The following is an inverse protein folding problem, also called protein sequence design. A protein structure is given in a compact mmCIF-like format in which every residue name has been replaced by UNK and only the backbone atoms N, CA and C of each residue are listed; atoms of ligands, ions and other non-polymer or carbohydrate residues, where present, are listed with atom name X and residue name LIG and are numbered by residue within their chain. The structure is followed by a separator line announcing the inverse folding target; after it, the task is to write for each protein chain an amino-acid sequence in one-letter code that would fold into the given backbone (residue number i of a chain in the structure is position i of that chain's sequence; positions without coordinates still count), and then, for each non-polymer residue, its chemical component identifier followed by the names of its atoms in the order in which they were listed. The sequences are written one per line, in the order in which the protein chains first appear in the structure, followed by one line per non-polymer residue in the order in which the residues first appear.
data_IF_489150320622
#
_entry.id   IF_489150320622
#
_cell.length_a   1.000
_cell.length_b   1.000
_cell.length_c   1.000
_cell.angle_alpha   90.00
_cell.angle_beta   90.00
_cell.angle_gamma   90.00
#
_symmetry.space_group_name_H-M   'P 1'
#
loop_
_entity.id
_entity.type
_entity.pdbx_description
1 polymer ?
#
# COMPACT_ATOMS: atom_id res chain seq x y z
N UNK A 1 52.26 -71.11 -39.64
CA UNK A 1 51.22 -72.03 -39.93
C UNK A 1 50.00 -71.95 -38.63
N UNK A 2 48.72 -70.82 -38.78
CA UNK A 2 47.36 -71.92 -38.63
C UNK A 2 47.39 -72.84 -37.37
N UNK A 3 46.39 -73.11 -36.95
CA UNK A 3 45.41 -72.14 -36.78
C UNK A 3 44.58 -72.72 -35.29
N UNK A 4 43.56 -71.87 -34.54
CA UNK A 4 42.66 -72.22 -34.13
C UNK A 4 41.44 -70.28 -33.71
N UNK A 5 40.12 -70.87 -34.95
CA UNK A 5 39.05 -70.21 -34.09
C UNK A 5 38.27 -70.29 -32.79
N UNK A 6 38.19 -69.66 -32.50
CA UNK A 6 37.10 -70.18 -31.73
C UNK A 6 35.89 -69.28 -31.17
N UNK A 7 35.07 -68.91 -32.11
CA UNK A 7 33.71 -67.76 -31.35
C UNK A 7 32.94 -67.76 -30.25
N UNK A 8 32.80 -66.42 -29.74
CA UNK A 8 31.53 -66.87 -28.57
C UNK A 8 31.19 -64.86 -28.43
N UNK A 9 29.87 -65.20 -29.26
CA UNK A 9 28.76 -64.42 -29.02
C UNK A 9 28.96 -62.72 -27.93
N UNK A 10 28.31 -62.19 -29.11
CA UNK A 10 28.30 -60.28 -28.89
C UNK A 10 26.74 -60.27 -28.13
N UNK A 11 26.87 -60.44 -27.06
CA UNK A 11 25.63 -59.79 -25.95
C UNK A 11 25.53 -57.88 -26.64
N UNK A 12 24.31 -57.83 -26.45
CA UNK A 12 24.00 -56.35 -26.99
C UNK A 12 23.62 -55.76 -25.32
N UNK A 13 25.01 -54.60 -25.43
CA UNK A 13 24.74 -54.02 -23.94
C UNK A 13 24.17 -52.75 -24.47
N UNK A 14 22.29 -52.70 -23.47
CA UNK A 14 21.92 -51.66 -23.49
C UNK A 14 21.91 -50.63 -22.68
N UNK A 15 22.22 -49.49 -23.45
CA UNK A 15 22.77 -48.05 -23.10
C UNK A 15 21.08 -47.74 -22.50
N UNK A 16 21.68 -47.49 -20.96
CA UNK A 16 20.33 -46.98 -20.45
C UNK A 16 20.64 -45.20 -20.22
N UNK A 17 20.09 -44.89 -21.43
CA UNK A 17 19.67 -43.77 -21.02
C UNK A 17 18.80 -42.99 -19.58
N UNK A 18 19.17 -42.74 -18.41
CA UNK A 18 18.57 -42.30 -17.53
C UNK A 18 18.74 -40.67 -17.45
N UNK A 19 18.13 -40.06 -17.71
CA UNK A 19 17.94 -38.61 -17.69
C UNK A 19 17.81 -38.17 -16.57
N UNK A 20 18.34 -37.50 -16.30
CA UNK A 20 18.93 -37.10 -14.50
C UNK A 20 17.67 -36.27 -14.32
N UNK A 21 17.07 -36.24 -13.57
CA UNK A 21 15.58 -35.26 -13.22
C UNK A 21 16.65 -33.62 -13.02
N UNK A 22 16.35 -32.81 -14.12
CA UNK A 22 16.91 -31.35 -13.68
C UNK A 22 15.87 -31.16 -12.23
N UNK A 23 16.70 -31.13 -11.09
CA UNK A 23 16.23 -30.53 -9.77
C UNK A 23 16.31 -29.33 -9.87
N UNK A 24 15.03 -28.03 -10.44
CA UNK A 24 15.64 -26.71 -10.54
C UNK A 24 15.53 -26.80 -9.02
N UNK A 25 16.87 -26.16 -7.81
CA UNK A 25 16.70 -25.58 -7.20
C UNK A 25 16.96 -24.27 -6.95
N UNK A 26 16.12 -23.71 -6.58
CA UNK A 26 15.47 -22.21 -6.71
C UNK A 26 16.11 -22.10 -5.38
N UNK A 27 17.47 -21.11 -6.37
CA UNK A 27 18.21 -20.74 -4.40
C UNK A 27 17.48 -19.49 -4.42
N UNK A 28 17.09 -19.29 -3.24
CA UNK A 28 17.12 -17.97 -2.93
C UNK A 28 18.06 -17.49 -2.32
N UNK A 29 18.51 -15.94 -2.53
CA UNK A 29 19.29 -14.80 -1.92
C UNK A 29 19.19 -15.40 -0.89
N UNK A 30 20.39 -14.86 -0.01
CA UNK A 30 20.74 -15.21 1.46
C UNK A 30 20.06 -13.70 1.89
N UNK A 31 19.34 -14.18 3.13
CA UNK A 31 18.63 -13.32 3.75
C UNK A 31 19.81 -12.37 4.86
N UNK A 32 19.49 -10.71 4.26
CA UNK A 32 19.95 -9.26 5.51
C UNK A 32 18.87 -9.94 6.53
N UNK A 33 19.49 -9.19 7.80
CA UNK A 33 18.73 -9.39 8.82
C UNK A 33 19.63 -8.46 10.12
N UNK A 34 18.69 -7.34 10.16
CA UNK A 34 19.23 -6.49 11.00
C UNK A 34 18.81 -6.09 11.91
N UNK A 35 18.77 -5.61 13.57
CA UNK A 35 18.78 -5.45 14.47
C UNK A 35 18.64 -4.39 15.12
N UNK A 36 17.75 -3.78 16.00
CA UNK A 36 17.91 -2.62 17.08
C UNK A 36 17.55 -1.15 16.43
N UNK A 37 18.56 -0.78 16.58
CA UNK A 37 18.56 0.86 16.35
C UNK A 37 18.74 1.21 14.38
N UNK A 38 19.73 0.04 14.56
CA UNK A 38 19.88 0.14 12.46
C UNK A 38 18.23 -0.17 11.50
N UNK A 39 18.13 -1.68 12.30
CA UNK A 39 16.54 -1.75 11.56
C UNK A 39 15.90 -0.65 11.61
N UNK A 40 15.68 -0.20 12.87
CA UNK A 40 14.58 1.42 12.90
C UNK A 40 15.11 2.54 12.27
N UNK A 41 16.17 2.78 12.38
CA UNK A 41 16.77 3.99 11.90
C UNK A 41 16.39 3.88 9.73
N UNK A 42 16.41 2.63 9.65
CA UNK A 42 16.10 2.41 8.45
C UNK A 42 14.99 2.58 7.53
N UNK A 43 14.20 1.72 8.86
CA UNK A 43 12.84 1.81 8.26
C UNK A 43 12.02 3.20 8.12
N UNK A 44 12.65 3.79 9.29
CA UNK A 44 12.53 5.56 9.52
C UNK A 44 12.83 5.94 7.86
N UNK A 45 13.77 5.99 7.24
CA UNK A 45 14.44 6.36 6.35
C UNK A 45 13.66 6.21 5.50
N UNK A 46 12.90 5.21 4.82
CA UNK A 46 11.95 4.91 3.96
C UNK A 46 10.36 5.00 4.11
N UNK A 47 9.95 5.15 5.45
CA UNK A 47 8.57 5.86 5.99
C UNK A 47 8.75 7.86 5.56
N UNK A 48 9.51 8.12 6.10
CA UNK A 48 9.99 9.47 5.62
C UNK A 48 9.97 10.17 4.24
N UNK A 49 10.31 9.01 3.30
CA UNK A 49 10.67 9.30 1.57
C UNK A 49 9.39 9.54 1.36
N UNK A 50 8.68 7.83 1.52
CA UNK A 50 7.17 8.05 1.11
C UNK A 50 6.14 9.13 2.19
N UNK A 51 6.27 9.59 2.91
CA UNK A 51 5.55 9.89 3.48
C UNK A 51 5.75 11.45 3.03
N UNK A 52 6.69 11.99 2.79
CA UNK A 52 7.53 13.50 2.39
C UNK A 52 6.89 13.68 1.03
N UNK A 53 6.82 12.41 -0.05
CA UNK A 53 5.94 12.69 -1.52
C UNK A 53 4.93 12.62 -1.51
N UNK A 54 4.18 11.75 -0.42
CA UNK A 54 2.88 12.32 -0.36
C UNK A 54 2.12 13.07 0.20
N UNK A 55 2.74 13.69 1.17
CA UNK A 55 2.65 15.02 1.75
C UNK A 55 2.19 16.29 1.34
N UNK A 56 3.33 16.01 0.23
CA UNK A 56 3.27 17.42 -0.85
C UNK A 56 1.78 17.70 -1.72
N UNK A 57 0.71 16.87 -1.73
CA UNK A 57 -0.47 17.06 -2.04
C UNK A 57 -1.16 16.93 -1.31
N UNK A 58 -1.35 17.36 0.25
CA UNK A 58 -2.16 17.76 1.49
C UNK A 58 -2.87 19.07 1.22
N UNK A 59 -4.07 19.16 1.47
CA UNK A 59 -4.79 20.26 1.23
C UNK A 59 -5.12 20.95 -0.10
N UNK A 60 -6.01 21.71 -0.26
CA UNK A 60 -5.94 22.73 -0.98
C UNK A 60 -5.24 23.66 -2.02
N UNK A 61 -3.84 23.26 -1.02
CA UNK A 61 -2.36 24.15 -1.97
C UNK A 61 -1.89 22.74 -1.84
N UNK A 62 -1.72 21.55 -2.10
CA UNK A 62 -1.20 20.66 -2.66
C UNK A 62 -0.83 21.05 -3.96
N UNK A 63 0.32 20.27 -4.08
CA UNK A 63 1.37 20.30 -5.35
C UNK A 63 1.56 19.18 -5.88
N UNK A 64 1.26 19.71 -7.35
CA UNK A 64 1.52 18.32 -8.10
C UNK A 64 2.67 17.19 -8.56
N UNK A 65 2.77 16.24 -8.22
CA UNK A 65 4.14 15.42 -7.92
C UNK A 65 3.85 14.67 -9.63
N UNK A 66 4.91 14.63 -9.93
CA UNK A 66 5.68 14.38 -10.98
C UNK A 66 6.29 12.65 -11.32
N UNK A 67 5.11 12.08 -11.58
CA UNK A 67 5.78 10.56 -11.91
C UNK A 67 6.83 10.16 -13.16
N UNK A 68 7.66 9.40 -13.04
CA UNK A 68 8.43 8.77 -14.21
C UNK A 68 7.33 7.40 -14.82
N UNK A 69 7.45 7.47 -15.47
CA UNK A 69 6.15 6.16 -16.25
C UNK A 69 7.05 6.24 -17.92
N UNK A 70 7.25 4.83 -18.29
CA UNK A 70 7.27 4.79 -19.92
C UNK A 70 6.48 5.48 -20.48
N UNK A 71 7.01 6.31 -21.41
CA UNK A 71 6.65 7.25 -22.23
C UNK A 71 6.55 8.87 -21.89
N UNK A 72 5.80 8.98 -21.44
CA UNK A 72 5.45 10.47 -21.29
C UNK A 72 5.39 10.48 -19.42
N UNK A 73 6.00 11.76 -18.54
CA UNK A 73 6.04 11.70 -17.28
C UNK A 73 4.34 11.96 -17.03
N UNK A 74 3.59 11.00 -15.76
CA UNK A 74 2.28 11.59 -15.48
C UNK A 74 2.38 12.78 -14.50
N UNK A 75 1.78 13.38 -14.25
CA UNK A 75 1.45 14.31 -13.52
C UNK A 75 0.29 14.20 -12.59
N UNK A 76 0.80 13.73 -10.99
CA UNK A 76 -0.59 13.30 -10.36
C UNK A 76 -0.82 14.23 -9.07
N UNK A 77 -1.92 14.19 -8.48
CA UNK A 77 -2.23 14.91 -6.98
C UNK A 77 -2.52 13.93 -5.88
N UNK A 78 -2.50 13.10 -6.73
CA UNK A 78 -3.58 11.74 -5.88
C UNK A 78 -2.71 11.40 -5.06
N UNK A 79 -2.69 11.19 -3.71
CA UNK A 79 -1.51 10.29 -2.61
C UNK A 79 -1.88 9.00 -2.59
N UNK A 80 -2.33 8.57 -3.01
CA UNK A 80 -2.51 7.24 -3.24
C UNK A 80 -1.85 6.12 -4.13
N UNK A 81 -2.06 6.86 -5.63
CA UNK A 81 -1.52 6.93 -6.89
C UNK A 81 0.18 6.98 -6.37
N UNK A 82 0.29 8.44 -5.73
CA UNK A 82 1.89 8.28 -5.74
C UNK A 82 2.33 7.24 -4.66
N UNK A 83 1.82 7.06 -3.67
CA UNK A 83 2.39 5.95 -2.80
C UNK A 83 2.70 4.65 -3.18
N UNK A 84 1.81 4.43 -4.21
CA UNK A 84 1.62 2.69 -5.05
C UNK A 84 3.02 2.65 -5.60
N UNK A 85 3.60 4.36 -6.26
CA UNK A 85 4.30 4.33 -7.51
C UNK A 85 5.89 4.11 -6.64
N UNK A 86 6.04 4.51 -5.63
CA UNK A 86 7.25 4.66 -5.02
C UNK A 86 7.74 3.65 -4.16
N UNK A 87 9.20 2.75 -5.20
CA UNK A 87 9.81 1.79 -4.26
C UNK A 87 10.76 1.84 -4.25
N UNK A 88 11.75 1.62 -2.83
CA UNK A 88 13.10 2.12 -2.61
C UNK A 88 13.89 1.25 -2.62
N UNK A 89 15.03 1.51 -3.25
CA UNK A 89 16.45 0.40 -3.89
C UNK A 89 17.06 -0.21 -2.40
N UNK A 90 16.58 0.13 -1.44
CA UNK A 90 17.47 -0.14 -0.30
C UNK A 90 16.22 -1.40 0.50
N UNK A 91 16.30 -2.48 0.57
CA UNK A 91 15.03 -3.51 1.59
C UNK A 91 14.73 -2.63 2.38
N UNK A 92 15.53 -2.20 3.46
CA UNK A 92 15.10 -2.29 4.91
C UNK A 92 14.30 -0.97 4.82
N UNK A 93 14.52 0.00 4.24
CA UNK A 93 13.86 1.33 3.95
C UNK A 93 12.54 1.18 2.75
N UNK A 94 12.38 0.69 1.72
CA UNK A 94 11.48 -0.04 1.12
C UNK A 94 10.12 -1.01 1.84
N UNK A 95 10.64 -1.54 2.84
CA UNK A 95 10.02 -2.67 4.30
C UNK A 95 8.82 -1.13 4.89
N UNK A 96 9.78 -0.35 5.34
CA UNK A 96 9.31 0.95 5.76
C UNK A 96 8.10 2.08 5.02
N UNK A 97 8.53 2.14 3.42
CA UNK A 97 7.93 2.72 2.69
C UNK A 97 6.71 1.53 2.69
N UNK A 98 6.64 0.61 2.40
CA UNK A 98 5.46 -0.65 2.49
C UNK A 98 4.60 -0.24 3.24
N UNK A 99 4.91 0.26 4.77
CA UNK A 99 4.25 0.28 6.13
C UNK A 99 3.05 1.49 5.73
N UNK A 100 3.67 2.44 4.70
CA UNK A 100 2.81 3.55 4.32
C UNK A 100 2.19 3.31 3.41
N UNK A 101 2.23 2.61 1.98
CA UNK A 101 1.46 1.85 1.26
C UNK A 101 0.13 1.67 1.92
N UNK A 102 0.37 0.81 2.73
CA UNK A 102 -0.82 -0.30 3.28
C UNK A 102 -1.76 0.78 4.44
N UNK A 103 -1.00 1.52 4.71
CA UNK A 103 -1.97 2.56 5.57
C UNK A 103 -2.69 3.30 4.52
N UNK A 104 -1.96 3.88 3.43
CA UNK A 104 -2.84 4.69 2.69
C UNK A 104 -3.67 4.03 1.81
N UNK A 105 -3.21 2.41 1.49
CA UNK A 105 -4.58 1.44 0.70
C UNK A 105 -5.83 1.89 1.34
N UNK A 106 -5.62 0.77 2.73
CA UNK A 106 -6.72 0.51 3.67
C UNK A 106 -7.14 1.64 4.12
N UNK A 107 -6.82 2.91 4.35
CA UNK A 107 -7.84 3.88 4.72
C UNK A 107 -8.64 4.69 3.00
N UNK A 108 -7.53 4.10 1.49
CA UNK A 108 -8.44 4.31 0.63
C UNK A 108 -9.58 3.51 0.67
N UNK A 109 -9.55 2.03 0.57
CA UNK A 109 -10.51 1.40 0.39
C UNK A 109 -11.73 1.03 1.41
N UNK A 110 -11.47 1.62 2.81
CA UNK A 110 -12.64 1.82 3.87
C UNK A 110 -13.27 3.42 3.47
N UNK A 111 -12.69 4.35 3.17
CA UNK A 111 -13.17 5.70 2.86
C UNK A 111 -12.85 6.29 1.68
N UNK A 112 -12.60 6.26 1.24
CA UNK A 112 -12.06 6.74 -0.09
C UNK A 112 -11.18 8.01 0.01
N UNK A 113 -11.04 8.56 0.83
CA UNK A 113 -10.12 9.68 1.14
C UNK A 113 -9.59 9.58 2.30
N UNK A 114 -8.47 10.54 2.50
CA UNK A 114 -7.33 10.85 3.96
C UNK A 114 -6.64 10.14 4.17
N UNK A 115 -6.01 9.50 2.53
CA UNK A 115 -4.85 8.78 2.60
C UNK A 115 -3.78 9.92 2.45
N UNK A 116 -3.49 10.62 2.53
CA UNK A 116 -2.33 11.41 2.35
C UNK A 116 -2.45 11.90 3.47
N UNK A 117 -3.53 12.38 4.84
CA UNK A 117 -3.33 12.62 6.10
C UNK A 117 -3.17 11.60 7.31
N UNK A 118 -3.74 9.90 6.46
CA UNK A 118 -3.18 8.69 7.37
C UNK A 118 -1.91 8.38 7.60
N UNK A 119 -1.12 9.13 5.87
CA UNK A 119 0.56 8.69 6.20
C UNK A 119 1.28 9.56 6.76
N UNK A 120 0.67 10.86 6.73
CA UNK A 120 1.47 11.81 7.58
C UNK A 120 1.26 11.52 8.69
N UNK A 121 0.17 11.14 9.50
CA UNK A 121 0.11 11.04 10.89
C UNK A 121 0.89 9.89 11.14
N UNK A 122 0.49 8.51 10.44
CA UNK A 122 1.72 7.34 10.79
C UNK A 122 2.84 7.71 10.80
N UNK A 123 3.42 8.54 9.95
CA UNK A 123 4.71 8.80 9.69
C UNK A 123 4.87 9.60 11.11
N UNK A 124 4.62 10.26 11.78
CA UNK A 124 4.69 11.43 13.52
C UNK A 124 4.84 9.41 14.88
N UNK A 125 3.64 9.35 14.55
CA UNK A 125 3.34 8.30 15.54
C UNK A 125 4.42 7.46 15.56
N UNK A 126 4.90 6.97 14.31
CA UNK A 126 6.29 6.30 14.56
C UNK A 126 7.64 6.73 15.03
N UNK A 127 7.76 8.04 14.19
CA UNK A 127 8.96 8.69 14.49
C UNK A 127 8.71 9.20 16.04
N UNK A 128 7.77 9.50 16.50
CA UNK A 128 7.95 9.97 18.56
C UNK A 128 8.13 8.51 19.29
N UNK A 129 7.11 7.43 18.60
CA UNK A 129 7.31 6.11 19.38
C UNK A 129 8.73 5.78 19.35
N UNK A 130 9.18 5.50 18.29
CA UNK A 130 10.70 5.12 18.11
C UNK A 130 11.61 6.03 19.11
N UNK A 131 11.46 7.47 19.09
CA UNK A 131 12.56 8.49 19.81
C UNK A 131 12.17 7.83 21.04
N UNK A 132 10.77 7.68 22.10
CA UNK A 132 10.42 7.09 23.36
C UNK A 132 10.83 5.61 23.59
N UNK A 133 10.94 5.16 22.60
CA UNK A 133 11.69 3.61 22.76
C UNK A 133 13.03 3.25 22.95
N UNK A 134 13.55 4.53 22.14
CA UNK A 134 14.99 4.96 22.07
C UNK A 134 15.79 5.48 23.70
N UNK A 135 14.85 6.43 24.26
CA UNK A 135 14.95 6.86 25.36
C UNK A 135 14.62 5.75 26.99
N UNK A 136 14.45 4.88 26.56
CA UNK A 136 14.28 3.24 27.60
C UNK A 136 12.97 3.03 27.59
N UNK A 137 11.57 3.86 27.14
CA UNK A 137 10.63 3.75 27.37
C UNK A 137 10.37 2.29 26.93
N UNK A 138 8.99 1.55 27.19
CA UNK A 138 8.30 0.32 27.26
C UNK A 138 7.56 0.05 26.11
N UNK A 139 8.09 -0.26 24.65
CA UNK A 139 7.02 -0.38 23.63
C UNK A 139 5.62 -0.97 23.41
N UNK A 140 5.11 -1.98 24.43
CA UNK A 140 4.37 -2.14 24.40
C UNK A 140 3.33 -1.67 25.57
N UNK A 141 4.04 -0.56 26.66
CA UNK A 141 3.08 0.77 27.16
C UNK A 141 2.53 1.79 26.21
N UNK A 142 3.25 2.00 25.20
CA UNK A 142 3.64 3.47 24.36
C UNK A 142 2.49 2.81 23.49
N UNK A 143 2.20 1.65 23.07
CA UNK A 143 1.15 1.07 22.07
C UNK A 143 0.02 0.87 22.94
N UNK A 144 -0.25 1.04 24.12
CA UNK A 144 -1.88 0.37 24.80
C UNK A 144 -1.57 2.46 25.28
N UNK A 145 -1.21 2.80 25.09
CA UNK A 145 -1.11 4.33 25.47
C UNK A 145 -1.97 5.11 24.50
N UNK A 146 -1.26 4.51 23.37
CA UNK A 146 -1.40 5.01 21.61
C UNK A 146 -3.42 4.72 21.33
N UNK A 147 -3.65 3.79 21.66
CA UNK A 147 -4.76 2.68 21.59
C UNK A 147 -5.84 3.27 22.40
N UNK A 148 -5.51 3.42 23.44
CA UNK A 148 -6.53 4.07 24.38
C UNK A 148 -6.91 5.52 23.80
N UNK A 149 -6.11 5.96 23.22
CA UNK A 149 -5.79 7.76 22.84
C UNK A 149 -7.00 7.56 21.70
N UNK A 150 -6.39 6.94 21.01
CA UNK A 150 -7.53 6.82 19.67
C UNK A 150 -8.87 6.42 19.68
N UNK A 151 -8.88 5.36 20.48
CA UNK A 151 -10.37 5.32 21.17
C UNK A 151 -10.94 5.82 21.52
N UNK A 152 -10.76 7.23 22.50
CA UNK A 152 -11.06 7.97 23.09
C UNK A 152 -11.28 9.36 21.61
N UNK A 153 -10.36 9.35 21.26
CA UNK A 153 -10.43 10.71 20.31
C UNK A 153 -11.30 10.36 19.32
N UNK A 154 -11.91 8.87 18.25
CA UNK A 154 -12.72 8.22 17.82
C UNK A 154 -14.32 8.64 18.81
N UNK A 155 -14.30 8.08 19.56
CA UNK A 155 -15.11 8.88 20.30
C UNK A 155 -15.79 10.01 20.23
N UNK A 156 -15.09 10.76 20.59
CA UNK A 156 -15.45 12.51 20.47
C UNK A 156 -14.91 13.13 19.02
N UNK A 157 -14.57 12.67 18.36
CA UNK A 157 -15.15 12.46 16.72
C UNK A 157 -16.69 12.50 16.19
N UNK A 158 -16.55 11.11 16.67
CA UNK A 158 -18.42 10.51 16.47
C UNK A 158 -19.48 12.02 17.03
N UNK A 159 -19.44 12.09 18.30
CA UNK A 159 -20.22 12.82 18.81
C UNK A 159 -20.40 14.67 18.29
N UNK A 160 -19.17 14.77 17.64
CA UNK A 160 -18.80 16.32 16.58
C UNK A 160 -19.84 15.94 15.18
N UNK A 161 -20.25 14.44 14.49
CA UNK A 161 -20.07 14.53 13.36
C UNK A 161 -21.77 14.66 13.48
N UNK A 162 -21.92 15.12 12.41
CA UNK A 162 -23.41 15.50 11.73
C UNK A 162 -24.42 14.27 10.86
N UNK A 163 -25.16 13.97 11.12
CA UNK A 163 -25.95 12.41 10.69
C UNK A 163 -25.90 13.41 9.31
N UNK A 164 -25.94 12.78 8.18
CA UNK A 164 -26.69 13.47 6.87
C UNK A 164 -28.24 12.38 6.72
N UNK A 165 -29.13 13.26 6.36
CA UNK A 165 -30.37 13.06 6.45
C UNK A 165 -30.87 13.53 5.18
N UNK A 166 -31.73 12.82 4.77
CA UNK A 166 -32.19 13.12 3.26
C UNK A 166 -31.86 13.41 2.02
N UNK A 167 -32.37 13.94 0.67
CA UNK A 167 -31.93 14.32 -0.47
C UNK A 167 -31.28 15.30 -0.64
N UNK A 168 -31.49 16.46 0.13
CA UNK A 168 -30.96 17.64 0.59
C UNK A 168 -29.50 17.85 0.87
N UNK A 169 -29.61 16.80 2.12
CA UNK A 169 -27.49 16.52 2.80
C UNK A 169 -27.12 16.33 1.58
N UNK A 170 -27.50 15.06 1.09
CA UNK A 170 -26.92 14.18 0.27
C UNK A 170 -26.45 14.42 -0.83
N UNK A 171 -26.81 15.70 -2.17
CA UNK A 171 -27.13 16.39 -2.61
C UNK A 171 -25.95 17.75 -2.08
N UNK A 172 -26.04 18.43 -0.90
CA UNK A 172 -24.95 19.13 -0.27
C UNK A 172 -23.75 18.80 -0.21
N UNK A 173 -23.43 17.62 -0.18
CA UNK A 173 -22.32 16.88 -0.07
C UNK A 173 -21.62 16.29 -1.20
N UNK A 174 -22.60 15.97 -2.18
CA UNK A 174 -22.14 15.43 -3.37
C UNK A 174 -21.29 16.95 -4.00
N UNK A 175 -22.53 17.79 -3.99
CA UNK A 175 -21.80 19.19 -4.74
C UNK A 175 -20.69 19.51 -4.28
N UNK A 176 -20.39 19.30 -2.92
CA UNK A 176 -19.64 20.03 -2.95
C UNK A 176 -18.00 19.01 -3.06
N UNK A 177 -18.22 17.55 -2.87
CA UNK A 177 -17.27 17.01 -3.19
C UNK A 177 -17.07 17.01 -4.21
N UNK A 178 -18.26 17.07 -5.50
CA UNK A 178 -17.65 17.90 -7.10
C UNK A 178 -16.88 18.80 -7.43
N UNK A 179 -16.68 19.96 -6.28
CA UNK A 179 -15.96 20.90 -6.74
C UNK A 179 -17.16 22.26 -6.88
N UNK A 180 -17.73 21.84 -6.24
CA UNK A 180 -19.52 22.58 -6.15
C UNK A 180 -20.12 22.73 -7.47
N UNK A 181 -20.31 21.59 -8.30
CA UNK A 181 -20.88 21.16 -9.29
C UNK A 181 -22.56 20.75 -8.62
N UNK A 182 -23.18 21.56 -8.56
CA UNK A 182 -24.76 21.69 -8.39
C UNK A 182 -25.24 20.41 -9.24
N UNK A 183 -25.08 20.07 -10.75
CA UNK A 183 -25.55 19.51 -11.27
C UNK A 183 -25.37 17.62 -11.20
N UNK A 184 -23.78 17.64 -11.00
CA UNK A 184 -23.29 16.52 -10.51
C UNK A 184 -24.34 16.30 -9.32
N UNK A 185 -24.24 17.31 -8.10
CA UNK A 185 -24.89 16.40 -7.08
C UNK A 185 -26.32 16.50 -6.81
N UNK A 186 -26.41 17.49 -7.92
CA UNK A 186 -28.14 16.49 -7.84
C UNK A 186 -28.26 15.41 -8.40
N UNK A 187 -27.61 15.01 -9.54
CA UNK A 187 -27.45 13.36 -10.13
C UNK A 187 -27.60 12.44 -9.22
N UNK A 188 -26.40 12.51 -8.41
CA UNK A 188 -25.61 11.92 -7.45
C UNK A 188 -26.79 11.44 -6.54
N UNK A 189 -27.44 12.35 -6.02
CA UNK A 189 -28.92 12.59 -4.98
C UNK A 189 -29.93 11.34 -5.67
N UNK A 190 -30.50 11.79 -7.25
CA UNK A 190 -31.49 11.19 -8.00
C UNK A 190 -30.99 9.74 -7.65
N UNK A 191 -30.01 9.52 -7.88
CA UNK A 191 -29.94 8.01 -7.72
C UNK A 191 -29.70 7.54 -6.79
N UNK A 192 -29.30 8.21 -5.52
CA UNK A 192 -29.07 7.26 -4.19
C UNK A 192 -30.50 7.35 -3.69
N UNK A 193 -31.62 8.23 -4.35
CA UNK A 193 -32.71 8.27 -4.00
C UNK A 193 -33.47 6.77 -4.65
N UNK A 194 -33.23 6.70 -5.51
CA UNK A 194 -33.99 5.60 -6.18
C UNK A 194 -33.60 4.47 -5.85
N UNK A 195 -32.37 3.84 -5.80
CA UNK A 195 -32.04 2.53 -5.33
C UNK A 195 -31.88 2.72 -4.10
N UNK A 196 -31.75 3.14 -2.91
CA UNK A 196 -31.87 3.62 -1.42
C UNK A 196 -30.78 3.83 -1.23
N UNK A 197 -30.26 3.94 0.55
CA UNK A 197 -28.76 4.18 1.13
C UNK A 197 -27.64 3.02 0.94
N UNK A 198 -28.20 1.79 0.99
CA UNK A 198 -27.31 0.54 0.45
C UNK A 198 -27.55 -0.04 -0.94
N UNK A 199 -28.01 0.86 -1.64
CA UNK A 199 -28.19 0.62 -3.20
C UNK A 199 -26.70 0.46 -3.96
N UNK A 200 -26.33 -0.25 -4.89
CA UNK A 200 -25.31 -0.34 -5.64
C UNK A 200 -25.31 0.87 -6.67
N UNK A 201 -24.44 1.54 -6.86
CA UNK A 201 -24.23 2.45 -8.04
C UNK A 201 -23.31 2.26 -8.58
N UNK A 202 -23.25 2.70 -10.33
CA UNK A 202 -22.09 2.37 -10.94
C UNK A 202 -22.36 3.47 -12.02
N UNK A 203 -20.89 4.13 -12.86
CA UNK A 203 -20.47 5.10 -13.36
C UNK A 203 -19.86 4.41 -14.89
N UNK A 204 -20.53 4.72 -15.62
CA UNK A 204 -20.46 4.21 -16.63
C UNK A 204 -19.73 5.68 -17.88
N UNK A 205 -18.69 5.45 -18.76
CA UNK A 205 -18.11 6.61 -19.41
C UNK A 205 -19.01 6.35 -20.75
N UNK A 206 -19.41 7.41 -21.25
CA UNK A 206 -19.94 7.25 -22.80
C UNK A 206 -19.08 6.81 -23.52
N UNK A 207 -18.38 5.89 -24.49
CA UNK A 207 -17.29 6.18 -25.64
C UNK A 207 -17.92 6.77 -27.04
#
# INVERSE_FOLDING_TARGET
AQTSLSKKVKQHGRVNFRQKPNRFVVKAAAKDIAFDQHSRSAMQAGIDKLADAVGLTLGPRGRNVVLDEFGSPKVVNDGVTIARAIELPDPMENAGAALIREVASKTNDSAGDGTTTASILAREIIKLGLLNVTSGANPVSIKKGIDKTVAALVEELEKLARPVKGGDDIKAVATISAGNDELIGKMIAEAIDKVGPDGVLSIEVSN
#
